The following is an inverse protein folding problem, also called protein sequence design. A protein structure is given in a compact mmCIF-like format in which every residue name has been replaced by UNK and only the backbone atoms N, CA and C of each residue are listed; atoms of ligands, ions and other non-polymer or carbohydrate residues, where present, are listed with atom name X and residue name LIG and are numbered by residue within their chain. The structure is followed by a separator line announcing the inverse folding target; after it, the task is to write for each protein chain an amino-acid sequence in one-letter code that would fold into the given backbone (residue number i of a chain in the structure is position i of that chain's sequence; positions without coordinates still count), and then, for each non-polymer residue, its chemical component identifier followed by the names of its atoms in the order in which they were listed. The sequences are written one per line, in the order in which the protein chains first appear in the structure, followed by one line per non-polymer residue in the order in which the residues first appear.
data_IF_656621581244
#
_entry.id   IF_656621581244
#
_cell.length_a   1.000
_cell.length_b   1.000
_cell.length_c   1.000
_cell.angle_alpha   90.00
_cell.angle_beta   90.00
_cell.angle_gamma   90.00
#
_symmetry.space_group_name_H-M   'P 1'
#
loop_
_entity.id
_entity.type
_entity.pdbx_description
1 polymer ?
#
# COMPACT_ATOMS: atom_id res chain seq x y z
N UNK A 1 -25.56 45.50 6.85
CA UNK A 1 -26.20 44.84 5.80
C UNK A 1 -25.30 44.73 4.26
N UNK A 2 -24.84 44.19 3.60
CA UNK A 2 -23.96 44.43 2.77
C UNK A 2 -25.01 45.04 1.02
N UNK A 3 -24.66 46.12 0.49
CA UNK A 3 -25.25 46.44 -0.72
C UNK A 3 -25.87 45.37 -1.05
N UNK A 4 -27.07 45.41 -1.54
CA UNK A 4 -27.71 44.31 -3.09
C UNK A 4 -26.95 43.84 -4.12
N UNK A 5 -26.49 45.06 -4.55
CA UNK A 5 -24.99 44.77 -5.86
C UNK A 5 -24.24 44.25 -5.46
N UNK A 6 -23.66 44.16 -4.22
CA UNK A 6 -22.23 43.84 -3.59
C UNK A 6 -22.53 42.01 -3.83
N UNK A 7 -24.26 41.72 -3.51
CA UNK A 7 -24.32 40.55 -2.82
C UNK A 7 -24.82 40.03 -4.36
N UNK A 8 -24.74 40.39 -5.28
CA UNK A 8 -25.54 40.07 -6.42
C UNK A 8 -23.52 39.50 -7.46
N UNK A 9 -22.81 40.71 -6.66
CA UNK A 9 -21.23 40.47 -7.41
C UNK A 9 -20.73 39.16 -7.11
N UNK A 10 -20.56 38.71 -6.22
CA UNK A 10 -19.97 37.88 -5.37
C UNK A 10 -20.95 36.43 -5.56
N UNK A 11 -22.19 36.64 -6.13
CA UNK A 11 -22.30 35.00 -6.27
C UNK A 11 -22.29 34.99 -7.79
N UNK A 12 -22.12 35.80 -8.84
CA UNK A 12 -21.60 36.03 -10.13
C UNK A 12 -20.12 35.40 -9.64
N UNK A 13 -19.31 35.50 -9.19
CA UNK A 13 -17.24 35.44 -8.77
C UNK A 13 -17.11 34.06 -8.51
N UNK A 14 -16.90 33.01 -9.89
CA UNK A 14 -16.98 31.94 -10.25
C UNK A 14 -15.36 31.87 -9.88
N UNK A 15 -14.60 32.05 -8.76
CA UNK A 15 -13.09 31.57 -8.58
C UNK A 15 -12.64 30.44 -9.12
N UNK A 16 -11.70 29.99 -9.83
CA UNK A 16 -10.95 28.98 -10.32
C UNK A 16 -10.84 28.00 -8.83
N UNK A 17 -11.16 26.96 -8.69
CA UNK A 17 -11.14 25.94 -7.37
C UNK A 17 -9.70 25.47 -7.25
N UNK A 18 -8.78 25.33 -6.70
CA UNK A 18 -7.66 24.52 -6.28
C UNK A 18 -7.56 23.18 -6.92
N UNK A 19 -6.20 22.54 -7.61
CA UNK A 19 -6.27 21.31 -8.27
C UNK A 19 -6.86 20.62 -7.23
N UNK A 20 -7.97 19.56 -7.03
CA UNK A 20 -8.47 19.08 -6.61
C UNK A 20 -6.91 17.84 -6.49
N UNK A 21 -6.99 17.22 -5.47
CA UNK A 21 -5.76 15.44 -5.43
C UNK A 21 -4.77 15.58 -6.03
N UNK A 22 -4.42 16.49 -5.97
CA UNK A 22 -2.96 16.71 -6.35
C UNK A 22 -2.07 15.58 -5.50
N UNK A 23 -2.02 15.49 -4.35
CA UNK A 23 -1.49 15.05 -3.25
C UNK A 23 -2.38 13.26 -3.42
N UNK A 24 -2.90 13.13 -4.34
CA UNK A 24 -3.18 11.52 -4.24
C UNK A 24 -2.71 11.48 -6.17
N UNK A 25 -2.90 12.19 -6.61
CA UNK A 25 -1.99 11.97 -8.12
C UNK A 25 -0.69 11.82 -8.20
N UNK A 26 -0.03 12.65 -7.12
CA UNK A 26 1.54 13.17 -7.27
C UNK A 26 1.99 12.10 -5.83
N UNK A 27 3.22 11.73 -5.38
CA UNK A 27 3.79 11.20 -4.57
C UNK A 27 4.07 12.73 -3.37
N UNK A 28 3.86 13.48 -2.52
CA UNK A 28 4.09 14.34 -1.54
C UNK A 28 4.18 14.49 -0.41
N UNK A 29 5.64 14.01 0.19
CA UNK A 29 6.27 13.77 1.49
C UNK A 29 4.59 14.05 2.26
N UNK A 30 4.78 13.22 3.44
CA UNK A 30 3.77 14.05 4.71
C UNK A 30 2.15 14.14 4.48
N UNK A 31 2.05 14.30 2.94
CA UNK A 31 1.13 14.74 2.23
C UNK A 31 0.18 13.41 1.95
N UNK A 32 0.57 13.01 0.99
CA UNK A 32 0.14 11.21 -0.01
C UNK A 32 -0.41 10.15 0.89
N UNK A 33 -1.61 9.43 0.51
CA UNK A 33 -1.63 8.15 1.10
C UNK A 33 -0.57 7.46 1.45
N UNK A 34 -0.29 6.89 2.18
CA UNK A 34 0.46 5.89 2.57
C UNK A 34 0.61 4.31 1.25
N UNK A 35 1.69 4.50 1.52
CA UNK A 35 2.14 2.81 0.34
C UNK A 35 1.53 1.88 1.36
N UNK A 36 0.99 0.64 0.74
CA UNK A 36 1.05 -0.75 0.90
C UNK A 36 1.81 -1.69 2.27
N UNK A 37 3.33 -1.48 2.03
CA UNK A 37 4.01 -1.27 3.10
C UNK A 37 4.16 -0.43 3.90
N UNK A 38 4.18 0.86 4.33
CA UNK A 38 3.81 1.27 5.10
C UNK A 38 2.35 1.55 6.09
N UNK A 39 1.82 1.05 5.44
CA UNK A 39 0.67 1.33 5.88
C UNK A 39 0.78 -0.33 6.78
N UNK A 40 1.14 -1.72 5.86
CA UNK A 40 1.18 -2.49 6.97
C UNK A 40 2.27 -2.69 8.05
N UNK A 41 3.43 -2.03 7.94
CA UNK A 41 3.84 -1.55 9.02
C UNK A 41 3.77 -0.88 9.80
N UNK A 42 2.90 0.03 9.75
CA UNK A 42 2.07 1.00 11.25
C UNK A 42 1.15 -0.18 11.59
N UNK A 43 0.43 -0.86 10.59
CA UNK A 43 -0.66 -1.80 11.49
C UNK A 43 0.25 -2.93 12.70
N UNK A 44 1.37 -3.58 12.09
CA UNK A 44 2.14 -4.29 12.72
C UNK A 44 2.91 -3.47 14.33
N UNK A 45 3.29 -2.84 13.61
CA UNK A 45 3.75 -1.42 14.79
C UNK A 45 2.72 -1.48 16.26
N UNK A 46 1.57 -1.05 15.54
CA UNK A 46 0.38 -0.60 16.49
C UNK A 46 0.27 -2.23 17.29
N UNK A 47 0.39 -3.66 16.44
CA UNK A 47 0.14 -4.80 17.24
C UNK A 47 0.83 -4.92 18.21
N UNK A 48 1.96 -4.83 17.41
CA UNK A 48 3.48 -5.66 18.25
C UNK A 48 2.85 -4.52 19.85
N UNK A 49 3.18 -3.72 19.80
CA UNK A 49 2.88 -2.77 21.24
C UNK A 49 1.36 -2.90 21.93
N UNK A 50 0.57 -3.28 21.49
CA UNK A 50 -0.75 -3.75 21.71
C UNK A 50 -1.29 -3.96 23.31
N UNK A 51 -0.26 -4.72 24.05
CA UNK A 51 -0.48 -4.55 25.44
C UNK A 51 -0.08 -3.83 26.52
N UNK A 52 1.00 -2.99 26.01
CA UNK A 52 1.01 -2.07 26.45
C UNK A 52 0.11 -0.55 26.74
N UNK A 53 -0.70 -0.82 26.08
CA UNK A 53 -2.20 0.30 25.94
C UNK A 53 -2.42 -0.13 26.96
N UNK A 54 -2.97 0.44 28.66
CA UNK A 54 -3.62 0.53 29.73
C UNK A 54 -4.78 0.74 29.17
N UNK A 55 -6.17 0.18 29.61
CA UNK A 55 -7.47 0.60 29.73
C UNK A 55 -7.60 2.35 30.45
N UNK A 56 -7.89 2.86 29.80
CA UNK A 56 -8.75 4.06 30.93
C UNK A 56 -7.37 5.23 31.22
N UNK A 57 -6.17 4.86 30.41
CA UNK A 57 -5.10 6.22 29.60
C UNK A 57 -5.42 6.98 28.72
N UNK A 58 -4.39 8.07 28.38
CA UNK A 58 -4.58 8.85 26.94
C UNK A 58 -4.20 8.02 26.13
N UNK A 59 -3.31 6.89 26.29
CA UNK A 59 -2.69 5.93 24.89
C UNK A 59 -3.89 5.26 24.67
N UNK A 60 -4.25 4.75 25.42
CA UNK A 60 -5.05 3.54 24.97
C UNK A 60 -6.63 4.19 24.17
N UNK A 61 -7.01 5.02 24.26
CA UNK A 61 -8.33 5.75 23.47
C UNK A 61 -7.53 6.57 21.99
N UNK A 62 -6.38 7.05 22.35
CA UNK A 62 -5.41 7.20 21.03
C UNK A 62 -5.26 6.44 19.88
N UNK A 63 -4.88 5.17 20.94
CA UNK A 63 -4.90 3.67 20.04
C UNK A 63 -6.10 3.10 19.28
N UNK A 64 -7.00 3.36 19.95
CA UNK A 64 -8.48 3.01 19.31
C UNK A 64 -9.04 4.15 18.40
N UNK A 65 -8.63 5.08 18.52
CA UNK A 65 -8.79 6.40 17.60
C UNK A 65 -8.15 5.96 15.83
N UNK A 66 -7.07 5.95 16.39
CA UNK A 66 -5.72 5.32 15.42
C UNK A 66 -6.27 4.20 14.62
N UNK A 67 -6.68 3.34 15.04
CA UNK A 67 -7.56 2.21 14.86
C UNK A 67 -8.95 2.38 13.65
N UNK A 68 -9.40 2.94 14.14
CA UNK A 68 -10.51 3.21 13.74
C UNK A 68 -10.54 4.56 12.40
N UNK A 69 -9.15 5.01 12.28
CA UNK A 69 -8.71 6.19 11.13
C UNK A 69 -8.41 5.40 10.12
N UNK A 70 -7.64 4.12 10.51
CA UNK A 70 -7.09 3.05 9.71
C UNK A 70 -8.26 2.23 8.82
N UNK A 71 -9.12 2.02 9.84
CA UNK A 71 -10.06 1.05 9.52
C UNK A 71 -11.45 1.25 8.51
N UNK A 72 -11.66 2.83 8.84
CA UNK A 72 -12.69 3.33 8.76
C UNK A 72 -12.60 4.64 7.73
N UNK A 73 -11.77 5.53 7.41
CA UNK A 73 -11.07 6.35 7.01
C UNK A 73 -11.71 7.59 7.67
N UNK A 74 -12.36 7.68 8.91
CA UNK A 74 -12.91 8.78 9.41
C UNK A 74 -12.19 10.07 9.64
N UNK A 75 -13.31 10.92 9.72
CA UNK A 75 -12.97 12.44 9.70
C UNK A 75 -12.79 12.47 11.61
N UNK A 76 -11.68 13.20 12.24
CA UNK A 76 -12.07 13.61 13.89
C UNK A 76 -13.31 14.15 14.35
N UNK A 77 -14.22 14.82 13.39
CA UNK A 77 -15.63 15.18 14.07
C UNK A 77 -15.94 14.07 14.06
N UNK A 78 -16.29 13.28 13.76
CA UNK A 78 -17.51 11.76 13.28
C UNK A 78 -16.88 11.31 14.88
N UNK A 79 -15.41 11.03 15.24
CA UNK A 79 -14.87 10.22 16.72
C UNK A 79 -15.78 11.21 17.67
N UNK A 80 -15.34 12.42 17.38
CA UNK A 80 -16.13 13.68 18.64
C UNK A 80 -17.83 13.16 18.76
N UNK A 81 -18.00 12.80 17.91
CA UNK A 81 -19.64 12.73 17.96
C UNK A 81 -20.76 11.15 18.10
N UNK A 82 -19.24 10.19 18.36
CA UNK A 82 -20.25 9.13 18.86
C UNK A 82 -20.32 8.94 20.00
N UNK A 83 -21.16 8.38 20.28
CA UNK A 83 -21.65 7.83 21.58
C UNK A 83 -21.88 6.32 22.00
N UNK A 84 -22.02 5.98 22.99
CA UNK A 84 -22.11 4.24 23.67
C UNK A 84 -22.95 3.66 23.14
N UNK A 85 -24.05 4.19 22.79
CA UNK A 85 -24.98 3.68 21.74
C UNK A 85 -24.76 3.33 20.30
N UNK A 86 -23.94 4.13 19.96
CA UNK A 86 -23.73 4.00 18.61
C UNK A 86 -22.68 2.97 18.56
N UNK A 87 -22.39 1.90 19.10
CA UNK A 87 -21.74 0.77 19.09
C UNK A 87 -22.99 -0.94 19.28
N UNK A 88 -22.95 -1.44 18.10
CA UNK A 88 -23.95 -2.55 18.35
C UNK A 88 -22.82 -3.92 18.14
N UNK A 89 -23.73 -4.13 19.35
CA UNK A 89 -22.64 -5.54 19.70
C UNK A 89 -23.44 -6.63 19.15
N UNK A 90 -23.57 -7.79 18.27
CA UNK A 90 -24.20 -9.15 18.62
C UNK A 90 -23.42 -10.25 18.49
N UNK A 91 -24.12 -11.14 19.42
CA UNK A 91 -23.47 -12.38 19.96
C UNK A 91 -23.86 -13.22 19.37
N UNK A 92 -23.52 -14.13 18.14
CA UNK A 92 -24.18 -15.38 17.77
C UNK A 92 -24.61 -16.53 18.65
N UNK A 93 -25.83 -16.54 18.98
CA UNK A 93 -26.25 -17.27 20.06
C UNK A 93 -25.81 -19.08 20.40
N UNK A 94 -25.18 -19.76 18.86
CA UNK A 94 -24.83 -20.72 18.44
C UNK A 94 -23.14 -20.96 18.97
N UNK A 95 -22.84 -20.16 17.89
CA UNK A 95 -20.64 -19.85 18.33
C UNK A 95 -20.58 -19.29 19.25
N UNK A 96 -21.33 -17.84 20.13
CA UNK A 96 -20.89 -17.12 21.07
C UNK A 96 -19.86 -16.26 20.40
N UNK A 97 -19.63 -15.81 19.21
CA UNK A 97 -18.24 -15.17 18.34
C UNK A 97 -19.30 -14.13 18.70
N UNK A 98 -18.43 -12.79 18.75
CA UNK A 98 -19.13 -11.49 18.69
C UNK A 98 -18.93 -10.79 17.34
N UNK A 99 -20.13 -10.01 16.79
CA UNK A 99 -19.89 -9.03 15.52
C UNK A 99 -20.31 -7.53 16.07
N UNK A 100 -19.49 -6.68 15.03
CA UNK A 100 -19.27 -5.46 15.85
C UNK A 100 -19.69 -4.58 15.00
N UNK A 101 -20.64 -3.35 14.78
CA UNK A 101 -21.07 -2.93 14.13
C UNK A 101 -21.36 -1.18 14.74
N UNK A 102 -20.53 0.13 14.07
CA UNK A 102 -20.39 1.03 14.36
C UNK A 102 -21.26 1.71 13.63
N UNK A 103 -22.20 2.87 14.22
CA UNK A 103 -22.59 3.49 13.70
C UNK A 103 -22.20 5.36 13.72
N UNK A 104 -21.85 4.99 12.74
CA UNK A 104 -20.73 6.44 12.64
C UNK A 104 -22.08 7.79 11.87
N UNK A 105 -21.62 8.98 12.70
CA UNK A 105 -22.20 10.27 12.56
C UNK A 105 -21.83 10.47 10.92
N UNK A 106 -22.73 11.39 10.17
CA UNK A 106 -22.46 12.14 8.84
C UNK A 106 -22.19 13.19 9.40
N UNK A 107 -20.60 13.91 9.05
CA UNK A 107 -20.68 15.31 9.07
C UNK A 107 -20.73 15.94 7.80
N UNK A 108 -20.63 17.59 7.93
CA UNK A 108 -20.22 18.69 7.20
C UNK A 108 -21.36 18.43 5.72
N UNK A 109 -22.98 17.55 6.28
CA UNK A 109 -23.96 18.37 5.48
C UNK A 109 -24.42 19.67 6.02
N UNK A 110 -24.99 20.25 4.89
CA UNK A 110 -25.54 22.01 5.08
C UNK A 110 -26.84 22.00 5.69
N UNK A 111 -26.83 22.85 6.87
CA UNK A 111 -28.38 22.89 7.19
C UNK A 111 -28.56 21.67 8.25
N UNK A 112 -27.91 20.73 8.88
CA UNK A 112 -28.71 19.80 9.32
C UNK A 112 -27.50 19.69 10.89
N UNK A 113 -28.34 19.55 11.82
CA UNK A 113 -27.91 18.76 12.72
C UNK A 113 -27.33 17.82 13.42
N UNK A 114 -25.80 18.11 14.12
CA UNK A 114 -25.64 16.95 14.53
C UNK A 114 -25.96 16.16 14.38
N UNK A 115 -25.23 14.67 14.33
CA UNK A 115 -26.50 12.96 14.66
C UNK A 115 -27.82 13.07 14.39
N UNK A 116 -27.86 13.87 13.10
CA UNK A 116 -29.01 13.64 12.37
C UNK A 116 -29.04 12.46 11.65
N UNK A 117 -27.84 12.05 10.66
CA UNK A 117 -27.56 11.41 9.86
C UNK A 117 -26.66 10.22 10.17
N UNK A 118 -26.54 9.07 9.90
CA UNK A 118 -25.30 7.98 10.37
C UNK A 118 -25.31 7.07 9.56
N UNK A 119 -24.23 6.29 9.23
CA UNK A 119 -23.62 5.01 8.41
C UNK A 119 -23.41 4.08 9.49
N UNK A 120 -23.68 3.25 8.99
CA UNK A 120 -23.02 1.59 9.90
C UNK A 120 -22.65 0.72 8.95
N UNK A 121 -21.33 0.86 9.98
CA UNK A 121 -19.90 0.10 9.46
C UNK A 121 -19.75 -1.04 10.04
N UNK A 122 -19.55 -2.04 9.62
CA UNK A 122 -19.27 -3.45 10.26
C UNK A 122 -17.26 -3.17 10.63
N UNK A 123 -17.40 -3.63 12.12
CA UNK A 123 -15.89 -3.50 12.64
C UNK A 123 -15.01 -4.44 12.89
N UNK A 124 -13.18 -4.88 12.85
CA UNK A 124 -13.34 -6.10 13.53
C UNK A 124 -13.52 -6.30 15.03
N UNK A 125 -13.36 -7.43 14.95
CA UNK A 125 -13.43 -8.13 16.11
C UNK A 125 -12.84 -7.39 17.37
N UNK A 126 -11.24 -7.52 17.44
CA UNK A 126 -10.45 -7.12 18.13
C UNK A 126 -10.76 -5.48 18.60
N UNK A 127 -10.88 -4.84 17.58
CA UNK A 127 -11.74 -3.04 17.96
C UNK A 127 -12.72 -3.07 18.53
N UNK A 128 -13.86 -3.69 18.18
CA UNK A 128 -15.04 -3.78 18.88
C UNK A 128 -14.70 -3.96 20.21
N UNK A 129 -14.10 -5.12 20.83
CA UNK A 129 -13.39 -5.68 22.32
C UNK A 129 -12.61 -4.09 22.93
N UNK A 130 -11.61 -3.52 21.89
CA UNK A 130 -11.09 -2.43 23.17
C UNK A 130 -11.86 -1.53 22.95
N UNK A 131 -13.16 -1.02 21.91
CA UNK A 131 -14.34 0.02 22.26
C UNK A 131 -15.12 -0.18 23.67
N UNK A 132 -15.20 -1.93 24.07
CA UNK A 132 -15.94 -2.69 25.11
C UNK A 132 -15.55 -2.05 26.07
N UNK A 133 -14.11 -2.45 26.02
CA UNK A 133 -13.43 -2.19 27.34
C UNK A 133 -12.95 -0.80 28.12
N UNK A 134 -12.94 0.34 26.92
CA UNK A 134 -12.73 1.51 26.95
C UNK A 134 -14.65 2.17 27.54
N UNK A 135 -15.73 1.43 27.15
CA UNK A 135 -17.13 1.83 27.44
C UNK A 135 -17.11 1.29 28.97
N UNK A 136 -16.83 0.04 29.11
CA UNK A 136 -16.68 -0.45 30.99
C UNK A 136 -15.97 0.46 31.48
N UNK A 137 -14.76 1.11 31.60
CA UNK A 137 -14.41 1.53 31.98
C UNK A 137 -14.56 2.75 32.17
N UNK A 138 -15.40 3.21 31.36
CA UNK A 138 -15.93 4.80 31.70
C UNK A 138 -16.86 4.79 32.12
N UNK A 139 -17.54 3.55 32.68
CA UNK A 139 -19.31 3.14 32.96
C UNK A 139 -18.83 3.20 34.87
N UNK A 140 -17.44 2.30 34.84
CA UNK A 140 -17.29 1.76 36.06
C UNK A 140 -16.90 3.53 36.71
N UNK A 141 -15.98 4.20 36.65
CA UNK A 141 -15.47 5.40 36.42
C UNK A 141 -16.65 6.70 37.04
N UNK A 142 -17.79 6.49 36.50
CA UNK A 142 -19.28 7.04 36.20
C UNK A 142 -19.77 7.03 37.82
N UNK A 143 -19.48 5.56 37.67
CA UNK A 143 -20.58 4.98 38.81
C UNK A 143 -19.82 5.28 40.37
N UNK A 144 -18.08 5.15 40.42
CA UNK A 144 -17.29 5.27 41.28
C UNK A 144 -17.31 6.83 41.91
N UNK A 145 -18.30 7.62 40.84
CA UNK A 145 -18.04 9.32 41.17
C UNK A 145 -19.74 9.73 41.50
N UNK A 146 -20.49 8.54 41.54
CA UNK A 146 -22.03 8.82 41.51
C UNK A 146 -22.89 9.63 40.53
N UNK A 147 -21.95 9.55 39.47
CA UNK A 147 -22.52 10.03 38.29
C UNK A 147 -23.15 9.68 37.08
N UNK A 148 -24.27 9.83 37.02
CA UNK A 148 -25.55 9.14 36.33
C UNK A 148 -25.56 10.42 34.74
N UNK A 149 -25.38 9.36 33.91
CA UNK A 149 -25.99 9.78 32.34
C UNK A 149 -26.61 8.51 31.73
N UNK A 150 -27.53 9.45 30.86
CA UNK A 150 -27.89 8.41 29.96
C UNK A 150 -27.09 7.93 28.79
N UNK A 151 -26.60 6.59 28.50
CA UNK A 151 -26.66 5.93 27.59
C UNK A 151 -26.51 6.83 25.76
N UNK A 152 -27.60 7.41 25.65
CA UNK A 152 -27.58 8.32 24.24
C UNK A 152 -26.82 9.45 24.79
N UNK A 153 -26.53 10.12 25.74
CA UNK A 153 -25.99 11.30 26.53
C UNK A 153 -24.15 10.75 26.75
N UNK A 154 -23.94 9.41 26.86
CA UNK A 154 -22.77 9.32 27.44
C UNK A 154 -21.75 8.93 25.75
N UNK A 155 -20.78 9.78 25.88
CA UNK A 155 -19.68 9.75 24.93
C UNK A 155 -19.10 8.31 24.57
N UNK A 156 -18.60 8.14 23.85
CA UNK A 156 -17.73 6.65 23.51
C UNK A 156 -16.46 6.79 23.79
N UNK A 157 -15.94 7.92 23.66
CA UNK A 157 -14.77 8.94 24.10
C UNK A 157 -15.25 9.61 24.78
N UNK A 158 -15.14 9.44 26.26
CA UNK A 158 -15.06 10.05 27.36
C UNK A 158 -13.51 10.54 27.67
N UNK A 159 -13.92 12.05 28.11
CA UNK A 159 -12.47 12.96 27.92
C UNK A 159 -12.05 12.93 29.78
N UNK A 160 -13.20 12.92 30.50
CA UNK A 160 -13.23 13.48 32.23
C UNK A 160 -12.11 12.25 32.70
N UNK A 161 -12.19 10.89 32.70
CA UNK A 161 -11.34 9.90 33.67
C UNK A 161 -9.39 9.88 32.68
N UNK A 162 -9.30 10.28 32.05
CA UNK A 162 -8.06 10.95 31.26
C UNK A 162 -7.72 12.37 31.25
N UNK A 163 -8.61 13.28 31.35
CA UNK A 163 -8.12 14.61 31.80
C UNK A 163 -6.83 14.81 32.04
N UNK A 164 -5.84 15.02 31.16
CA UNK A 164 -4.69 16.53 30.78
C UNK A 164 -5.37 17.45 30.76
N UNK A 165 -5.69 17.97 31.75
CA UNK A 165 -6.19 19.32 31.52
C UNK A 165 -6.78 20.14 29.98
N UNK A 166 -7.63 19.99 29.39
CA UNK A 166 -7.55 20.53 28.26
C UNK A 166 -7.73 22.20 28.34
N UNK A 167 -6.90 22.47 28.09
CA UNK A 167 -6.61 24.11 27.61
C UNK A 167 -8.58 25.18 27.71
N UNK A 168 -7.69 26.12 28.59
CA UNK A 168 -8.77 27.08 29.10
C UNK A 168 -9.61 27.40 27.72
N UNK A 169 -10.77 26.98 27.71
CA UNK A 169 -11.36 27.35 26.61
C UNK A 169 -12.73 28.04 27.24
N UNK A 170 -13.06 29.67 26.30
CA UNK A 170 -14.31 30.32 26.21
C UNK A 170 -15.67 29.24 26.49
N UNK A 171 -15.94 30.03 27.90
CA UNK A 171 -17.14 29.94 28.66
C UNK A 171 -18.31 29.94 27.63
N UNK A 172 -19.52 28.48 27.79
CA UNK A 172 -20.10 28.79 26.57
C UNK A 172 -20.15 28.43 25.42
N UNK A 173 -18.88 27.75 24.88
CA UNK A 173 -18.56 27.31 23.87
C UNK A 173 -18.92 25.25 23.23
N UNK A 174 -19.36 24.98 23.88
CA UNK A 174 -20.03 24.01 24.28
C UNK A 174 -21.87 23.78 24.34
N UNK A 175 -22.39 23.21 23.48
CA UNK A 175 -23.85 22.96 23.40
C UNK A 175 -23.72 21.74 24.50
N UNK A 176 -24.62 22.02 25.60
CA UNK A 176 -24.65 21.10 26.66
C UNK A 176 -24.78 19.55 26.70
N UNK A 177 -24.55 19.51 25.32
CA UNK A 177 -24.84 17.64 24.60
C UNK A 177 -23.56 17.28 24.53
N UNK A 178 -22.12 18.31 24.43
CA UNK A 178 -20.58 17.58 24.17
C UNK A 178 -19.99 18.24 24.92
N UNK A 179 -20.66 18.23 26.10
CA UNK A 179 -19.57 18.62 27.50
C UNK A 179 -18.53 17.84 28.27
N UNK A 180 -18.48 16.76 27.82
CA UNK A 180 -17.55 15.31 28.01
C UNK A 180 -16.81 15.01 26.82
N UNK A 181 -17.01 15.48 25.46
CA UNK A 181 -16.74 14.96 24.47
C UNK A 181 -15.10 15.73 24.68
N UNK A 182 -13.90 14.74 23.88
CA UNK A 182 -12.82 15.40 23.27
C UNK A 182 -13.13 16.23 22.28
N UNK A 183 -12.02 16.96 22.16
CA UNK A 183 -11.89 18.35 20.83
C UNK A 183 -11.55 17.21 19.61
N UNK A 184 -12.30 17.74 18.54
CA UNK A 184 -11.92 17.79 17.15
C UNK A 184 -10.19 17.79 16.96
N UNK A 185 -9.61 18.61 17.79
CA UNK A 185 -8.29 18.84 17.70
C UNK A 185 -7.81 17.86 18.41
N UNK A 186 -7.83 17.24 19.59
CA UNK A 186 -7.64 16.11 20.36
C UNK A 186 -7.31 14.82 19.54
N UNK A 187 -8.47 14.39 18.69
CA UNK A 187 -8.52 13.24 17.77
C UNK A 187 -7.92 13.53 16.49
N UNK A 188 -7.52 14.75 16.03
CA UNK A 188 -6.73 15.48 15.22
C UNK A 188 -4.92 15.00 15.49
N UNK A 189 -4.82 14.98 16.71
CA UNK A 189 -3.26 14.63 17.27
C UNK A 189 -3.49 13.21 17.66
N UNK A 190 -4.28 12.67 17.92
CA UNK A 190 -4.22 11.06 18.55
C UNK A 190 -3.31 10.43 17.29
N UNK A 191 -3.34 10.22 16.17
CA UNK A 191 -2.47 9.27 15.48
C UNK A 191 -0.75 9.56 16.04
N UNK A 192 -0.54 11.17 15.43
CA UNK A 192 0.52 11.50 15.75
C UNK A 192 1.20 11.13 17.57
N UNK A 193 0.27 11.56 18.24
CA UNK A 193 0.40 11.18 20.19
C UNK A 193 0.93 9.49 20.16
N UNK A 194 0.23 8.94 19.15
CA UNK A 194 0.30 6.99 19.26
C UNK A 194 1.36 7.07 18.63
N UNK A 195 2.40 7.55 18.22
CA UNK A 195 3.45 7.38 16.86
C UNK A 195 4.33 7.36 17.78
N UNK A 196 4.16 8.41 18.29
CA UNK A 196 5.45 9.50 19.38
C UNK A 196 5.59 8.29 20.19
N UNK A 197 4.87 8.05 20.98
CA UNK A 197 4.79 6.64 21.91
C UNK A 197 5.68 5.98 21.41
N UNK A 198 4.94 4.94 20.60
CA UNK A 198 5.55 4.23 19.80
C UNK A 198 6.97 4.26 19.13
N UNK A 199 7.45 5.77 18.86
CA UNK A 199 8.91 5.95 18.74
C UNK A 199 9.38 5.62 19.63
N UNK A 200 9.27 5.89 20.94
CA UNK A 200 9.58 6.28 22.21
C UNK A 200 10.17 4.62 23.13
N UNK A 201 9.07 3.62 22.77
CA UNK A 201 9.25 2.48 22.35
C UNK A 201 10.34 1.56 21.91
N UNK A 202 10.61 1.99 20.58
CA UNK A 202 11.39 1.30 19.98
C UNK A 202 12.63 2.07 19.65
N UNK A 203 13.13 2.92 20.16
CA UNK A 203 13.83 3.92 20.72
C UNK A 203 14.46 3.23 21.82
N UNK A 204 13.42 3.04 23.07
CA UNK A 204 13.97 2.20 23.90
C UNK A 204 14.62 0.63 23.90
N UNK A 205 14.35 -0.12 22.85
CA UNK A 205 14.99 -1.42 22.32
C UNK A 205 15.96 -1.24 21.32
N UNK A 206 16.32 0.33 20.70
CA UNK A 206 17.43 0.34 19.82
C UNK A 206 16.87 -0.01 18.58
N UNK A 207 15.51 -0.21 18.10
CA UNK A 207 14.98 -0.74 17.11
C UNK A 207 14.82 0.73 16.18
N UNK A 208 14.56 0.93 15.15
CA UNK A 208 14.21 1.64 13.84
C UNK A 208 12.73 2.21 14.25
N UNK A 209 12.64 3.75 14.13
CA UNK A 209 11.76 4.39 14.21
C UNK A 209 10.67 4.42 13.28
N UNK A 210 9.43 4.57 13.51
CA UNK A 210 8.77 4.66 12.31
C UNK A 210 8.67 6.49 11.82
N UNK A 211 8.86 6.74 10.84
CA UNK A 211 9.17 8.11 10.66
C UNK A 211 8.56 8.54 9.66
N UNK A 212 7.14 8.45 9.77
CA UNK A 212 6.14 8.83 8.85
C UNK A 212 5.29 10.13 9.46
N UNK A 213 4.87 11.40 9.11
CA UNK A 213 3.85 11.98 9.53
C UNK A 213 2.57 11.70 9.24
N UNK A 214 1.78 10.90 10.38
CA UNK A 214 0.69 10.73 9.91
C UNK A 214 -0.67 11.02 10.75
N UNK A 215 -1.76 11.42 10.05
CA UNK A 215 -2.75 12.42 10.36
C UNK A 215 -3.51 11.87 9.95
N UNK A 216 -5.12 11.80 10.50
CA UNK A 216 -6.47 11.29 10.21
C UNK A 216 -6.85 11.86 8.88
N UNK A 217 -6.39 12.72 8.03
CA UNK A 217 -6.38 13.05 6.75
C UNK A 217 -5.18 12.26 5.84
N UNK A 218 -4.40 11.63 5.85
CA UNK A 218 -3.85 10.89 5.29
C UNK A 218 -3.89 9.31 5.38
N UNK A 219 -4.34 9.07 6.45
CA UNK A 219 -5.21 7.90 6.90
C UNK A 219 -6.15 7.88 6.00
N UNK A 220 -7.21 8.61 5.99
CA UNK A 220 -8.84 8.84 5.13
C UNK A 220 -8.06 8.59 3.67
N UNK A 221 -7.12 8.97 3.39
CA UNK A 221 -6.72 8.93 1.69
C UNK A 221 -6.07 7.66 1.71
N UNK A 222 -5.39 7.59 2.21
CA UNK A 222 -5.02 5.58 2.21
C UNK A 222 -5.70 4.68 2.11
N UNK A 223 -7.39 4.54 3.35
CA UNK A 223 -8.39 3.59 2.95
C UNK A 223 -9.26 4.29 1.76
N UNK A 224 -8.96 5.43 1.58
CA UNK A 224 -10.18 5.81 -0.01
C UNK A 224 -9.28 5.34 -0.98
N UNK A 225 -7.97 5.21 -1.15
CA UNK A 225 -7.07 4.80 -2.54
C UNK A 225 -7.02 3.16 -1.98
N UNK A 226 -6.79 2.90 -0.95
CA UNK A 226 -7.09 0.98 -1.39
C UNK A 226 -8.30 0.53 -1.30
N UNK A 227 -9.51 1.26 -0.96
CA UNK A 227 -10.74 0.57 -0.98
C UNK A 227 -10.80 0.79 -3.05
N UNK A 228 -10.27 1.94 -3.36
CA UNK A 228 -10.38 1.80 -4.96
C UNK A 228 -9.92 0.82 -6.06
N UNK A 229 -8.37 0.40 -5.31
CA UNK A 229 -7.17 0.09 -5.92
C UNK A 229 -8.33 -1.81 -5.82
N UNK A 230 -8.46 -1.76 -4.84
CA UNK A 230 -9.10 -3.47 -4.59
C UNK A 230 -10.77 -3.14 -4.98
N UNK A 231 -11.01 -2.26 -6.40
CA UNK A 231 -12.59 -2.43 -7.35
C UNK A 231 -13.55 -2.00 -6.78
N UNK A 232 -13.66 -1.67 -5.38
CA UNK A 232 -14.99 -0.99 -4.73
C UNK A 232 -15.60 0.47 -5.73
N UNK A 233 -16.69 -0.59 -5.62
CA UNK A 233 -17.45 0.30 -6.88
C UNK A 233 -17.19 2.20 -5.85
N UNK A 234 -17.50 3.13 -7.27
CA UNK A 234 -17.34 4.31 -6.87
C UNK A 234 -18.74 5.12 -6.02
N UNK A 235 -19.20 4.92 -6.32
CA UNK A 235 -21.16 4.94 -5.13
C UNK A 235 -20.73 4.44 -4.06
N UNK A 236 -20.15 3.06 -3.66
CA UNK A 236 -20.10 2.46 -2.27
C UNK A 236 -18.76 3.36 -1.62
N UNK A 237 -17.36 3.64 -2.21
CA UNK A 237 -16.63 4.44 -1.33
C UNK A 237 -17.04 5.71 -1.26
N UNK A 238 -17.85 6.38 -2.21
CA UNK A 238 -18.63 7.69 -1.51
C UNK A 238 -19.66 7.97 -0.33
N UNK A 239 -20.26 6.51 -0.50
CA UNK A 239 -20.98 6.25 0.65
C UNK A 239 -19.57 5.69 1.77
N UNK A 240 -18.59 5.31 1.70
CA UNK A 240 -18.14 4.85 3.07
C UNK A 240 -16.92 6.21 3.57
N UNK A 241 -16.86 7.39 2.30
CA UNK A 241 -16.60 8.60 2.84
C UNK A 241 -17.35 9.49 3.06
N UNK A 242 -18.56 9.11 3.08
CA UNK A 242 -19.53 9.90 4.01
C UNK A 242 -19.84 11.43 2.90
N UNK A 243 -19.44 11.69 1.57
CA UNK A 243 -20.13 11.96 0.53
C UNK A 243 -21.50 12.12 -0.18
N UNK A 244 -21.47 13.24 -0.47
CA UNK A 244 -22.66 13.73 -1.27
C UNK A 244 -22.55 13.18 -2.57
N UNK A 245 -21.45 13.54 -3.06
CA UNK A 245 -21.25 13.75 -4.25
C UNK A 245 -19.86 12.48 -5.13
N UNK A 246 -19.85 12.45 -6.40
CA UNK A 246 -18.56 11.60 -6.75
C UNK A 246 -17.75 12.55 -6.82
N UNK A 247 -18.08 13.46 -7.12
CA UNK A 247 -16.87 14.65 -7.47
C UNK A 247 -15.17 14.21 -7.05
N UNK A 248 -15.35 14.50 -5.55
CA UNK A 248 -14.05 13.66 -4.70
C UNK A 248 -13.91 12.70 -4.76
N UNK A 249 -14.39 11.85 -5.00
CA UNK A 249 -14.17 10.31 -4.96
C UNK A 249 -13.00 10.24 -6.19
N UNK A 250 -13.92 10.20 -7.31
CA UNK A 250 -13.24 10.33 -8.99
C UNK A 250 -11.68 10.22 -8.92
N UNK A 251 -11.23 11.05 -7.91
CA UNK A 251 -9.58 11.33 -7.77
C UNK A 251 -8.67 9.86 -7.68
N UNK A 252 -9.29 8.96 -6.52
CA UNK A 252 -8.98 7.74 -6.56
C UNK A 252 -8.75 6.53 -7.44
N UNK A 253 -9.65 6.90 -8.36
CA UNK A 253 -9.72 5.97 -9.72
C UNK A 253 -8.97 6.71 -10.33
N UNK A 254 -8.59 8.03 -10.67
CA UNK A 254 -7.82 8.52 -11.86
C UNK A 254 -6.29 8.06 -11.40
N UNK A 255 -5.95 7.64 -10.24
CA UNK A 255 -4.63 7.31 -10.14
C UNK A 255 -4.21 5.78 -10.76
N UNK A 256 -5.25 5.13 -10.63
CA UNK A 256 -5.20 3.51 -10.78
C UNK A 256 -5.04 3.69 -12.51
N UNK A 257 -6.36 4.55 -13.23
CA UNK A 257 -6.00 4.58 -14.49
C UNK A 257 -4.99 5.22 -15.31
N UNK A 258 -3.84 6.13 -14.78
CA UNK A 258 -2.62 6.71 -15.13
C UNK A 258 -1.63 5.64 -15.09
N UNK A 259 -2.04 5.02 -14.12
CA UNK A 259 -0.98 3.70 -13.87
C UNK A 259 -0.80 3.18 -14.56
N UNK A 260 -2.25 2.58 -15.20
CA UNK A 260 -2.35 1.12 -16.36
C UNK A 260 -1.71 2.07 -17.51
N UNK A 261 -2.78 3.14 -17.49
CA UNK A 261 -1.65 3.69 -19.30
C UNK A 261 -0.05 3.68 -19.32
N UNK A 262 0.50 4.15 -18.11
CA UNK A 262 1.66 4.10 -17.98
C UNK A 262 2.78 2.87 -18.64
N UNK A 263 1.87 1.58 -17.40
CA UNK A 263 2.53 0.49 -17.33
C UNK A 263 2.43 -0.15 -18.80
N UNK A 264 1.01 0.20 -19.61
CA UNK A 264 0.76 -0.07 -20.66
C UNK A 264 1.67 0.59 -21.90
N UNK A 265 2.25 1.63 -21.84
CA UNK A 265 3.38 2.12 -22.78
C UNK A 265 4.51 1.56 -22.54
N UNK A 266 4.84 1.09 -20.76
CA UNK A 266 6.31 0.49 -20.63
C UNK A 266 6.23 -0.74 -21.73
N UNK A 267 5.04 -1.62 -21.59
CA UNK A 267 5.16 -2.59 -21.79
C UNK A 267 5.44 -2.67 -23.09
N UNK A 268 4.65 -1.63 -24.03
CA UNK A 268 4.36 -2.03 -25.31
C UNK A 268 5.54 -1.44 -25.71
N UNK A 269 6.83 -0.38 -25.41
CA UNK A 269 8.18 -0.41 -25.36
C UNK A 269 9.02 -1.28 -25.25
N UNK A 270 8.38 -2.48 -24.58
CA UNK A 270 9.87 -3.71 -23.96
C UNK A 270 8.94 -4.81 -24.89
N UNK A 271 7.97 -4.98 -24.95
CA UNK A 271 7.44 -6.04 -25.55
C UNK A 271 6.53 -5.91 -26.89
N UNK A 272 6.37 -4.78 -27.73
CA UNK A 272 5.67 -4.07 -28.65
C UNK A 272 5.46 -5.38 -29.59
N UNK A 273 6.68 -5.96 -30.13
CA UNK A 273 6.96 -6.70 -31.26
C UNK A 273 6.52 -8.14 -31.04
N UNK A 274 6.10 -8.76 -29.83
CA UNK A 274 5.99 -9.80 -29.06
C UNK A 274 4.01 -9.90 -29.02
N UNK A 275 3.91 -8.85 -28.52
CA UNK A 275 2.20 -8.33 -28.60
C UNK A 275 1.75 -8.58 -30.43
N UNK A 276 2.37 -7.70 -31.10
CA UNK A 276 1.72 -7.81 -32.29
C UNK A 276 1.71 -9.23 -33.22
N UNK A 277 2.92 -10.29 -32.87
CA UNK A 277 3.19 -11.35 -33.35
C UNK A 277 1.81 -12.31 -32.45
N UNK A 278 1.45 -12.30 -31.42
CA UNK A 278 0.57 -13.33 -31.05
C UNK A 278 -1.10 -12.30 -31.33
N UNK A 279 -1.17 -10.90 -31.82
CA UNK A 279 -2.32 -10.55 -32.15
C UNK A 279 -2.17 -10.96 -33.74
N UNK A 280 -1.34 -11.51 -34.54
CA UNK A 280 -1.35 -11.89 -35.53
C UNK A 280 -1.49 -10.40 -36.61
N UNK A 281 -0.43 -9.52 -36.25
CA UNK A 281 -0.14 -8.44 -36.92
C UNK A 281 0.98 -8.50 -37.80
N UNK A 282 2.13 -9.55 -37.36
CA UNK A 282 3.32 -9.60 -37.63
C UNK A 282 3.05 -10.82 -37.87
N UNK A 283 4.29 -11.48 -38.85
CA UNK A 283 4.63 -13.06 -39.10
C UNK A 283 5.98 -13.40 -37.72
N UNK A 284 6.00 -14.58 -37.91
CA UNK A 284 7.26 -15.05 -37.23
C UNK A 284 8.69 -14.91 -37.28
N UNK A 285 8.72 -14.29 -39.11
CA UNK A 285 10.07 -13.62 -39.53
C UNK A 285 10.19 -12.61 -39.23
N UNK A 286 9.09 -11.68 -39.09
CA UNK A 286 9.03 -10.24 -38.86
C UNK A 286 9.56 -9.89 -37.36
N UNK A 287 8.83 -10.73 -36.54
CA UNK A 287 9.27 -10.93 -35.44
C UNK A 287 10.71 -11.54 -35.01
N UNK A 288 10.82 -12.56 -35.35
CA UNK A 288 12.49 -12.66 -35.23
C UNK A 288 13.24 -11.63 -35.74
N UNK A 289 13.32 -10.99 -36.87
CA UNK A 289 13.99 -9.87 -37.48
C UNK A 289 13.66 -8.45 -36.85
N UNK A 290 12.71 -8.29 -35.95
CA UNK A 290 12.50 -7.29 -35.20
C UNK A 290 13.28 -7.07 -33.85
N UNK A 291 13.09 -8.35 -33.19
CA UNK A 291 14.01 -8.88 -31.78
C UNK A 291 15.60 -9.48 -31.86
N UNK A 292 16.53 -9.19 -33.43
CA UNK A 292 17.39 -9.37 -33.39
C UNK A 292 18.64 -8.88 -31.96
N UNK A 293 18.26 -9.42 -30.98
CA UNK A 293 19.25 -9.97 -29.97
C UNK A 293 20.43 -10.04 -30.74
N UNK A 294 21.20 -10.08 -31.00
CA UNK A 294 23.21 -9.78 -31.38
C UNK A 294 22.88 -11.33 -30.61
N UNK A 295 22.95 -12.33 -31.87
CA UNK A 295 23.69 -13.62 -32.02
C UNK A 295 25.24 -13.65 -31.25
N UNK A 296 25.74 -13.85 -30.49
CA UNK A 296 26.56 -13.88 -30.13
C UNK A 296 27.97 -14.66 -31.10
N UNK A 297 28.39 -13.52 -31.22
CA UNK A 297 29.58 -13.92 -32.54
C UNK A 297 30.63 -13.60 -31.55
N UNK A 298 31.41 -15.05 -32.19
CA UNK A 298 33.11 -15.00 -31.69
C UNK A 298 34.12 -14.89 -32.66
N UNK A 299 35.41 -14.41 -32.68
CA UNK A 299 36.20 -13.90 -33.34
C UNK A 299 36.23 -14.65 -34.75
N UNK A 300 37.05 -13.87 -35.82
CA UNK A 300 36.79 -14.71 -37.21
C UNK A 300 37.45 -16.08 -37.37
N UNK A 301 38.12 -16.48 -36.59
CA UNK A 301 39.03 -17.95 -36.56
C UNK A 301 38.05 -18.78 -36.22
N UNK A 302 36.93 -18.47 -35.42
CA UNK A 302 35.99 -19.50 -34.95
C UNK A 302 34.62 -19.29 -35.66
N UNK A 303 34.42 -19.10 -36.84
CA UNK A 303 33.50 -19.03 -37.61
C UNK A 303 32.25 -19.97 -37.30
N UNK A 304 32.42 -21.06 -36.33
CA UNK A 304 31.59 -22.23 -36.09
C UNK A 304 30.78 -21.40 -34.78
N UNK A 305 30.41 -20.42 -34.85
CA UNK A 305 29.69 -19.84 -33.43
C UNK A 305 28.56 -19.19 -33.41
N UNK A 306 28.28 -18.89 -34.94
CA UNK A 306 27.09 -18.61 -35.31
C UNK A 306 25.74 -19.08 -34.86
N UNK A 307 24.69 -18.47 -33.72
CA UNK A 307 23.64 -18.98 -33.53
C UNK A 307 23.81 -20.08 -32.00
N UNK A 308 24.94 -19.78 -31.46
CA UNK A 308 24.71 -20.92 -30.32
C UNK A 308 23.54 -20.39 -29.25
N UNK A 309 23.34 -19.14 -28.66
CA UNK A 309 22.03 -18.83 -28.53
C UNK A 309 22.45 -16.60 -28.93
N UNK A 310 21.45 -16.39 -27.25
CA UNK A 310 21.24 -14.58 -27.37
C UNK A 310 21.86 -13.88 -26.36
N UNK A 311 22.63 -13.05 -26.15
CA UNK A 311 23.13 -12.08 -24.90
C UNK A 311 22.08 -11.23 -24.41
N UNK A 312 21.82 -11.50 -23.80
CA UNK A 312 20.93 -10.20 -22.79
C UNK A 312 21.77 -8.92 -22.61
N UNK A 313 22.79 -8.39 -22.83
CA UNK A 313 23.79 -7.23 -22.54
C UNK A 313 23.42 -6.75 -23.45
N UNK A 314 22.94 -5.44 -22.91
CA UNK A 314 23.14 -3.68 -24.07
C UNK A 314 24.47 -3.57 -24.44
N UNK A 315 24.96 -3.20 -25.48
CA UNK A 315 25.85 -3.23 -26.02
C UNK A 315 27.31 -4.30 -25.94
N UNK A 316 28.25 -3.85 -26.01
CA UNK A 316 29.53 -4.44 -26.48
C UNK A 316 30.11 -5.85 -25.57
N UNK A 317 30.04 -7.38 -25.21
CA UNK A 317 30.59 -7.59 -24.55
C UNK A 317 32.54 -7.52 -24.76
N UNK A 318 33.10 -7.37 -23.39
CA UNK A 318 34.19 -7.66 -23.43
C UNK A 318 34.80 -9.12 -23.06
N UNK A 319 34.36 -9.88 -23.01
CA UNK A 319 34.49 -11.47 -21.94
C UNK A 319 34.95 -11.80 -23.88
N UNK A 320 35.33 -13.37 -23.32
CA UNK A 320 35.82 -14.66 -24.81
C UNK A 320 34.45 -15.35 -24.99
N UNK A 321 33.53 -15.43 -26.33
CA UNK A 321 32.64 -16.23 -26.23
C UNK A 321 33.86 -17.46 -26.90
N UNK A 322 32.74 -18.75 -27.14
CA UNK A 322 32.05 -19.45 -26.36
C UNK A 322 32.37 -19.63 -24.83
N UNK A 323 33.67 -19.19 -24.36
CA UNK A 323 34.14 -19.74 -22.91
C UNK A 323 33.52 -19.27 -21.63
N UNK A 324 33.34 -17.77 -22.15
CA UNK A 324 32.58 -16.71 -20.83
C UNK A 324 31.05 -16.88 -21.05
N UNK A 325 30.84 -17.59 -21.77
CA UNK A 325 28.81 -17.68 -22.28
C UNK A 325 28.51 -18.83 -21.26
N UNK A 326 28.60 -19.59 -21.62
CA UNK A 326 28.21 -21.34 -20.66
C UNK A 326 27.81 -20.73 -18.94
N UNK A 327 28.62 -20.04 -18.78
CA UNK A 327 28.52 -19.59 -17.21
C UNK A 327 28.00 -18.13 -17.19
N UNK A 328 27.77 -17.61 -18.00
CA UNK A 328 26.94 -16.11 -18.05
C UNK A 328 25.63 -15.84 -17.60
N UNK A 329 25.27 -15.62 -16.25
CA UNK A 329 23.75 -15.30 -16.34
C UNK A 329 23.15 -14.55 -17.30
N UNK A 330 23.31 -13.29 -18.56
CA UNK A 330 22.77 -13.24 -19.18
C UNK A 330 22.97 -14.00 -20.94
N UNK A 331 23.28 -14.99 -20.49
CA UNK A 331 23.41 -15.78 -22.38
C UNK A 331 21.91 -16.83 -21.97
N UNK A 332 21.59 -16.68 -22.85
CA UNK A 332 20.09 -17.56 -23.44
C UNK A 332 20.67 -18.36 -24.69
N UNK A 333 21.20 -19.81 -24.08
CA UNK A 333 21.30 -21.05 -25.05
C UNK A 333 20.21 -21.12 -25.86
N UNK A 334 20.24 -21.33 -27.53
CA UNK A 334 19.28 -21.82 -28.40
C UNK A 334 19.15 -23.43 -28.21
N UNK A 335 17.86 -23.56 -28.43
CA UNK A 335 17.33 -25.23 -28.34
C UNK A 335 17.96 -25.84 -29.20
N UNK A 336 18.74 -25.43 -29.75
CA UNK A 336 19.66 -26.59 -31.06
C UNK A 336 20.82 -27.38 -30.03
N UNK A 337 20.84 -28.75 -29.68
CA UNK A 337 21.65 -29.41 -29.16
C UNK A 337 22.32 -29.51 -30.23
N UNK A 338 22.78 -30.16 -31.51
CA UNK A 338 23.80 -30.32 -32.22
C UNK A 338 24.47 -28.95 -32.37
N UNK A 339 24.17 -27.95 -32.17
CA UNK A 339 24.90 -26.52 -32.26
C UNK A 339 25.96 -26.67 -30.71
N UNK A 340 25.51 -26.70 -29.96
CA UNK A 340 26.65 -26.92 -28.39
C UNK A 340 26.61 -28.09 -28.60
N UNK A 341 26.62 -29.15 -29.19
CA UNK A 341 27.82 -30.20 -29.28
C UNK A 341 29.20 -29.96 -29.82
N UNK A 342 28.86 -29.44 -31.57
CA UNK A 342 29.85 -28.76 -31.99
C UNK A 342 30.68 -27.92 -31.22
N UNK A 343 30.11 -27.00 -30.53
CA UNK A 343 31.01 -26.18 -29.67
C UNK A 343 31.60 -26.92 -28.31
N UNK A 344 31.38 -27.69 -27.89
CA UNK A 344 31.94 -28.62 -26.69
C UNK A 344 33.07 -29.32 -27.45
N UNK A 345 33.28 -29.64 -28.70
CA UNK A 345 33.94 -30.01 -29.06
C UNK A 345 34.93 -29.72 -29.52
N UNK A 346 34.60 -28.55 -29.96
CA UNK A 346 36.10 -27.38 -30.48
C UNK A 346 36.75 -26.76 -29.33
N UNK A 347 35.75 -26.51 -27.72
CA UNK A 347 36.26 -26.51 -26.42
C UNK A 347 37.48 -27.28 -26.02
N UNK A 348 36.81 -28.71 -26.69
CA UNK A 348 38.11 -29.82 -26.21
C UNK A 348 39.12 -29.76 -26.72
N UNK A 349 38.90 -29.49 -27.87
CA UNK A 349 40.10 -29.58 -29.14
C UNK A 349 41.32 -28.12 -29.00
N UNK A 350 40.36 -26.91 -28.87
CA UNK A 350 41.10 -25.96 -28.11
C UNK A 350 41.86 -26.22 -26.98
N UNK A 351 41.76 -27.04 -25.87
CA UNK A 351 42.37 -27.55 -24.71
C UNK A 351 43.26 -28.42 -24.89
N UNK A 352 42.91 -29.69 -26.00
CA UNK A 352 44.08 -29.78 -26.65
C UNK A 352 45.19 -29.67 -27.28
N UNK A 353 45.22 -28.95 -27.82
CA UNK A 353 46.11 -27.90 -28.81
C UNK A 353 47.02 -26.95 -28.14
N UNK A 354 46.20 -26.39 -26.67
CA UNK A 354 47.06 -25.51 -26.13
C UNK A 354 47.94 -25.93 -25.07
N UNK A 355 48.03 -27.24 -25.46
CA UNK A 355 48.25 -28.07 -24.20
C UNK A 355 49.49 -29.35 -24.59
N UNK A 356 49.78 -29.27 -26.12
CA UNK A 356 49.87 -29.87 -27.02
C UNK A 356 49.98 -31.77 -26.84
N UNK A 357 48.23 -31.49 -26.35
CA UNK A 357 48.11 -33.10 -25.80
C UNK A 357 48.43 -33.73 -25.07
N UNK A 358 49.45 -33.13 -23.91
CA UNK A 358 49.55 -33.17 -22.68
C UNK A 358 48.89 -32.69 -21.43
N UNK A 359 47.88 -32.64 -21.73
CA UNK A 359 46.62 -32.22 -20.76
C UNK A 359 46.31 -33.00 -19.59
N UNK A 360 46.69 -32.05 -18.32
CA UNK A 360 45.77 -32.77 -17.25
C UNK A 360 44.52 -32.98 -17.15
N UNK A 361 43.96 -34.36 -16.93
CA UNK A 361 42.54 -34.05 -16.47
C UNK A 361 41.43 -33.33 -16.37
N UNK A 362 41.58 -32.46 -15.60
CA UNK A 362 41.07 -31.35 -14.83
C UNK A 362 40.75 -30.15 -15.83
N UNK A 363 41.93 -29.91 -16.89
CA UNK A 363 41.62 -29.10 -17.87
C UNK A 363 40.55 -29.19 -19.04
N UNK A 364 40.10 -30.96 -18.72
CA UNK A 364 38.81 -30.46 -19.66
C UNK A 364 37.80 -30.83 -18.75
N UNK A 365 37.76 -30.64 -17.28
CA UNK A 365 36.80 -30.27 -16.71
C UNK A 365 36.70 -28.42 -16.49
N UNK A 366 37.07 -27.87 -17.00
CA UNK A 366 36.45 -26.56 -16.49
C UNK A 366 35.28 -25.83 -16.60
N UNK A 367 34.68 -25.05 -15.83
CA UNK A 367 33.41 -24.75 -15.80
C UNK A 367 32.64 -24.36 -16.75
N UNK A 368 33.11 -23.92 -17.82
CA UNK A 368 32.66 -23.48 -19.27
C UNK A 368 31.72 -24.70 -20.11
N UNK A 369 33.06 -25.76 -19.83
CA UNK A 369 33.18 -27.20 -20.49
C UNK A 369 31.81 -27.81 -19.45
N UNK A 370 31.63 -27.89 -18.59
CA UNK A 370 31.08 -28.53 -17.85
C UNK A 370 29.61 -27.56 -17.66
N UNK A 371 29.16 -26.86 -17.87
CA UNK A 371 28.73 -25.83 -18.25
C UNK A 371 27.51 -26.32 -19.39
N UNK A 372 28.78 -26.41 -20.43
CA UNK A 372 28.00 -26.61 -21.92
C UNK A 372 27.78 -28.02 -21.70
N UNK A 373 28.50 -29.24 -21.12
CA UNK A 373 27.57 -30.53 -21.26
C UNK A 373 26.41 -30.50 -20.30
N UNK A 374 26.00 -29.88 -19.17
CA UNK A 374 24.87 -29.85 -18.28
C UNK A 374 23.65 -29.47 -19.23
N UNK A 375 24.21 -28.26 -20.29
CA UNK A 375 23.25 -28.21 -20.97
C UNK A 375 22.52 -28.50 -21.86
N UNK A 376 23.57 -29.23 -22.57
CA UNK A 376 23.26 -30.72 -23.89
C UNK A 376 22.38 -31.63 -23.12
N UNK A 377 22.87 -32.27 -22.02
CA UNK A 377 21.80 -33.16 -20.94
C UNK A 377 20.43 -32.88 -20.81
N UNK A 378 19.99 -30.91 -20.32
CA UNK A 378 19.08 -30.96 -20.07
C UNK A 378 18.17 -30.99 -21.74
N UNK A 379 19.06 -30.62 -22.60
CA UNK A 379 18.30 -30.37 -24.23
C UNK A 379 18.13 -32.02 -24.35
N UNK A 380 18.44 -32.84 -24.06
CA UNK A 380 18.28 -34.55 -24.24
C UNK A 380 17.08 -34.52 -23.74
N UNK A 381 16.65 -34.25 -22.32
CA UNK A 381 15.59 -34.69 -21.94
C UNK A 381 14.64 -34.09 -22.20
N UNK A 382 14.39 -32.78 -22.29
CA UNK A 382 13.24 -31.51 -23.08
C UNK A 382 12.80 -32.06 -24.42
N UNK A 383 13.47 -32.92 -25.54
CA UNK A 383 13.03 -33.49 -26.56
C UNK A 383 13.08 -34.37 -26.53
N UNK A 384 12.52 -35.61 -25.51
CA UNK A 384 12.01 -36.57 -25.05
C UNK A 384 10.42 -36.59 -24.48
#
# INVERSE_FOLDING_TARGET
MFQKNVGYALEQLKLKGRTKGLDILVNIPGKSPLTSNKLADLRKLLQCYADRFEVGTAAYWRLIATWLFITLGLRPKQLRLLMVCDLAVNIDSITQRKSYLLNVPSVKKRFEVPRSRFKSRPIPTFLGEMLEALINFNKQWLADKNIQLPVTELPLFYSEPTLSPHIKRKVGSRSKQFRFTFSAVAFGKATQSTIDLLNSYQSAVNLPTFDEQITPRRLRKTFATHAAACGTPAIMLMELLDHDDLQHVMIYYKLGANFAIKIDKVYREQFGTMFDYFRGKITLEEFSAANKHKQVFGPDNLRRLVGIGFCGKSGRCRKIPPYSCYTCLKFEACNNKQVHVEVLEGMLEDVGELFKYEVAPGKYEMEHINACRSLIERLEVENR
#
